data_IF_945757531499
#
_entry.id   IF_945757531499
#
_cell.length_a   1.000
_cell.length_b   1.000
_cell.length_c   1.000
_cell.angle_alpha   90.00
_cell.angle_beta   90.00
_cell.angle_gamma   90.00
#
_symmetry.space_group_name_H-M   'P 1'
#
loop_
_entity.id
_entity.type
_entity.pdbx_description
1 polymer ?
#
# COMPACT_ATOMS: atom_id res chain seq x y z
N UNK A 1 3.81 18.17 14.95
CA UNK A 1 3.08 18.35 13.32
C UNK A 1 2.54 16.61 13.15
N UNK A 2 1.45 16.53 12.34
CA UNK A 2 1.34 15.32 12.27
C UNK A 2 1.65 14.33 11.29
N UNK A 3 1.76 13.27 11.76
CA UNK A 3 3.00 12.41 10.48
C UNK A 3 2.01 11.20 9.74
N UNK A 4 2.09 11.95 8.89
CA UNK A 4 0.86 11.24 7.46
C UNK A 4 1.87 10.21 7.40
N UNK A 5 1.27 8.64 7.07
CA UNK A 5 1.57 7.48 7.15
C UNK A 5 0.66 6.94 5.77
N UNK A 6 1.76 6.96 4.47
CA UNK A 6 1.46 6.15 3.13
C UNK A 6 1.70 4.67 3.29
N UNK A 7 1.22 3.87 2.51
CA UNK A 7 1.35 2.66 2.41
C UNK A 7 0.52 2.22 0.79
N UNK A 8 1.60 2.15 0.17
CA UNK A 8 1.12 2.03 -1.84
C UNK A 8 1.35 0.65 -2.34
N UNK A 9 0.01 0.17 -3.36
CA UNK A 9 0.81 -0.70 -4.22
C UNK A 9 -0.20 -0.65 -5.68
N UNK A 10 1.27 -0.79 -6.83
CA UNK A 10 0.84 -0.61 -8.13
C UNK A 10 1.09 -2.19 -8.42
N UNK A 11 0.39 -2.70 -9.07
CA UNK A 11 0.38 -4.18 -10.15
C UNK A 11 0.08 -4.38 -11.52
N UNK A 12 0.79 -3.82 -12.11
CA UNK A 12 0.98 -3.49 -13.35
C UNK A 12 0.97 -5.09 -14.00
N UNK A 13 2.18 -5.76 -13.92
CA UNK A 13 2.13 -7.03 -14.45
C UNK A 13 2.35 -8.59 -13.47
N UNK A 14 1.60 -9.46 -13.96
CA UNK A 14 1.38 -10.33 -13.02
C UNK A 14 1.84 -11.97 -13.88
N UNK A 15 2.19 -12.55 -12.71
CA UNK A 15 3.29 -13.65 -13.28
C UNK A 15 2.41 -14.81 -13.50
N UNK A 16 0.88 -14.71 -13.00
CA UNK A 16 -0.05 -15.44 -14.19
C UNK A 16 -0.46 -14.98 -15.52
N UNK A 17 -0.21 -15.91 -16.19
CA UNK A 17 -0.87 -15.74 -18.18
C UNK A 17 -2.09 -15.43 -18.03
N UNK A 18 -2.78 -16.14 -17.14
CA UNK A 18 -4.24 -16.13 -17.09
C UNK A 18 -4.43 -14.67 -16.72
N UNK A 19 -4.16 -13.59 -16.31
CA UNK A 19 -4.44 -12.00 -15.45
C UNK A 19 -3.54 -11.35 -16.64
N UNK A 20 -4.72 -10.78 -17.61
CA UNK A 20 -3.92 -9.39 -18.26
C UNK A 20 -3.03 -8.70 -17.57
N UNK A 21 -1.84 -8.27 -18.26
CA UNK A 21 -1.85 -6.98 -17.46
C UNK A 21 -2.45 -6.01 -17.49
N UNK A 22 -2.37 -4.57 -16.38
CA UNK A 22 -2.64 -3.43 -16.82
C UNK A 22 -1.47 -2.32 -17.28
N UNK A 23 -1.78 -1.16 -17.60
CA UNK A 23 -0.83 -0.50 -18.34
C UNK A 23 -0.38 1.08 -17.69
N UNK A 24 -1.50 0.85 -16.50
CA UNK A 24 -1.31 2.40 -16.00
C UNK A 24 -1.71 2.42 -14.25
N UNK A 25 -1.27 1.16 -13.34
CA UNK A 25 -1.24 1.42 -12.38
C UNK A 25 -0.36 2.13 -11.46
N UNK A 26 0.98 1.68 -12.18
CA UNK A 26 2.15 2.82 -11.88
C UNK A 26 1.66 4.15 -12.01
N UNK A 27 1.47 4.46 -12.88
CA UNK A 27 1.66 6.23 -13.43
C UNK A 27 0.02 6.64 -12.21
N UNK A 28 -1.29 5.82 -12.38
CA UNK A 28 -1.98 6.01 -11.31
C UNK A 28 -1.27 6.68 -9.64
N UNK A 29 -0.38 5.48 -9.83
CA UNK A 29 0.25 5.69 -8.65
C UNK A 29 1.71 6.72 -8.18
N UNK A 30 1.90 6.93 -9.23
CA UNK A 30 3.22 8.09 -9.43
C UNK A 30 2.47 9.29 -8.66
N UNK A 31 1.25 9.54 -9.88
CA UNK A 31 0.49 10.86 -9.53
C UNK A 31 -0.19 10.90 -7.62
N UNK A 32 -0.65 10.07 -7.13
CA UNK A 32 -1.05 10.01 -6.13
C UNK A 32 0.26 10.37 -5.21
N UNK A 33 1.36 9.54 -5.26
CA UNK A 33 2.91 9.60 -4.64
C UNK A 33 2.86 11.16 -4.90
N UNK A 34 2.81 11.81 -5.55
CA UNK A 34 3.33 13.07 -6.30
C UNK A 34 2.11 14.53 -5.34
N UNK A 35 1.09 13.72 -5.60
CA UNK A 35 -0.14 14.82 -4.40
C UNK A 35 0.25 15.04 -3.32
N UNK A 36 0.78 13.27 -2.68
CA UNK A 36 0.55 13.28 -1.28
C UNK A 36 1.88 14.00 -0.31
N UNK A 37 3.02 14.35 -1.26
CA UNK A 37 4.04 14.05 -1.15
C UNK A 37 3.91 16.17 -1.15
N UNK A 38 3.07 16.38 -2.34
CA UNK A 38 2.95 17.92 -2.59
C UNK A 38 2.36 18.78 -1.80
N UNK A 39 1.26 17.88 -1.52
CA UNK A 39 -0.16 18.20 -0.67
C UNK A 39 0.28 18.32 1.07
N UNK A 40 0.42 16.85 1.43
CA UNK A 40 1.09 16.91 2.85
C UNK A 40 2.19 17.02 3.32
N UNK A 41 3.41 17.16 2.76
CA UNK A 41 5.08 17.33 2.93
C UNK A 41 5.70 16.22 3.19
N UNK A 42 4.98 15.11 3.04
CA UNK A 42 5.16 13.47 3.42
C UNK A 42 6.74 13.50 3.05
N UNK A 43 7.79 12.90 3.59
CA UNK A 43 8.91 12.55 3.16
C UNK A 43 8.98 11.21 2.88
N UNK A 44 9.38 10.64 1.50
CA UNK A 44 9.58 9.44 1.17
C UNK A 44 11.13 9.42 1.17
N UNK A 45 11.39 8.87 2.57
CA UNK A 45 12.63 8.39 2.49
C UNK A 45 13.42 6.54 2.15
N UNK A 46 12.32 5.76 1.65
CA UNK A 46 12.25 4.83 1.07
C UNK A 46 13.81 4.64 0.26
N UNK A 47 14.48 5.87 -0.40
CA UNK A 47 15.97 5.66 -1.18
C UNK A 47 16.81 6.25 -0.34
N UNK A 48 16.99 6.63 0.57
CA UNK A 48 17.88 7.54 1.80
C UNK A 48 18.66 6.70 2.72
N UNK A 49 17.92 4.93 3.27
CA UNK A 49 18.82 5.25 4.54
C UNK A 49 19.55 3.19 4.35
N UNK A 50 20.98 3.33 3.98
CA UNK A 50 21.68 2.27 4.12
C UNK A 50 21.95 2.64 5.52
N UNK A 51 21.64 3.04 6.46
CA UNK A 51 22.29 3.25 8.08
C UNK A 51 21.34 3.03 8.97
N UNK A 52 20.37 3.19 8.90
CA UNK A 52 18.96 2.98 9.80
C UNK A 52 18.81 4.48 10.61
N UNK A 53 19.40 5.45 10.53
CA UNK A 53 19.03 6.99 10.96
C UNK A 53 17.87 7.68 10.63
N UNK A 54 17.03 7.38 10.06
CA UNK A 54 16.01 8.23 8.99
C UNK A 54 14.73 8.16 10.30
N UNK A 55 13.70 8.52 11.01
CA UNK A 55 12.38 8.30 11.72
C UNK A 55 12.15 7.42 10.27
N UNK A 56 11.18 6.23 10.58
CA UNK A 56 10.73 5.40 9.32
C UNK A 56 10.04 5.96 8.76
N UNK A 57 10.31 5.46 7.17
CA UNK A 57 9.49 6.34 5.94
C UNK A 57 8.11 6.81 6.29
N UNK A 58 7.86 7.88 6.11
CA UNK A 58 6.53 8.25 6.05
C UNK A 58 5.67 7.76 4.87
N UNK A 59 6.06 7.32 4.11
CA UNK A 59 5.90 6.30 2.54
C UNK A 59 5.95 5.03 2.54
N UNK A 60 5.56 3.74 3.02
CA UNK A 60 6.45 2.77 1.69
C UNK A 60 5.38 2.36 0.70
N UNK A 61 6.40 1.72 -0.47
CA UNK A 61 5.83 1.51 -1.68
C UNK A 61 6.21 0.28 -1.61
N UNK A 62 5.23 -0.65 -2.54
CA UNK A 62 5.98 -2.12 -3.13
C UNK A 62 4.87 -2.46 -4.53
N UNK A 63 5.73 -2.10 -5.23
CA UNK A 63 5.35 -2.34 -6.46
C UNK A 63 6.05 -3.51 -7.80
N UNK A 64 5.06 -3.91 -9.03
CA UNK A 64 5.36 -4.84 -9.29
C UNK A 64 5.36 -6.05 -8.71
N UNK A 65 7.02 -6.72 -9.27
CA UNK A 65 7.39 -8.32 -8.55
C UNK A 65 7.75 -7.87 -7.17
N UNK A 66 7.96 -6.92 -6.48
CA UNK A 66 8.20 -6.65 -4.87
C UNK A 66 6.53 -6.67 -4.26
N UNK A 67 5.58 -6.68 -4.62
CA UNK A 67 4.68 -6.51 -4.48
C UNK A 67 3.38 -7.71 -4.02
N UNK A 68 4.74 -8.85 -3.89
CA UNK A 68 3.85 -10.17 -3.36
C UNK A 68 3.03 -10.38 -2.27
N UNK A 69 2.10 -11.11 -1.92
CA UNK A 69 1.15 -11.22 -0.60
C UNK A 69 2.36 -11.26 0.51
N UNK A 70 2.85 -11.95 0.75
CA UNK A 70 3.77 -11.92 1.92
C UNK A 70 4.73 -10.44 2.64
N UNK A 71 5.35 -9.48 0.98
CA UNK A 71 5.38 -8.38 1.50
C UNK A 71 4.49 -7.08 1.65
N UNK A 72 3.56 -7.62 0.87
CA UNK A 72 2.10 -6.72 1.90
C UNK A 72 2.02 -6.62 3.19
N UNK A 73 1.32 -7.98 3.45
CA UNK A 73 1.15 -8.31 5.08
C UNK A 73 2.41 -8.07 5.94
N UNK A 74 3.56 -8.14 5.56
CA UNK A 74 4.98 -7.51 6.46
C UNK A 74 4.17 -6.72 6.60
N UNK A 75 4.29 -5.85 5.62
CA UNK A 75 4.37 -4.35 5.76
C UNK A 75 3.18 -3.88 6.38
N UNK A 76 1.85 -4.39 5.77
CA UNK A 76 1.08 -3.94 6.82
C UNK A 76 1.32 -3.87 8.22
N UNK A 77 1.62 -5.28 8.66
CA UNK A 77 2.37 -5.56 9.91
C UNK A 77 3.61 -4.22 10.83
N UNK A 78 4.55 -4.04 9.83
CA UNK A 78 5.73 -3.34 10.38
C UNK A 78 5.19 -1.98 10.27
N UNK A 79 4.63 -1.66 9.18
CA UNK A 79 5.26 -0.30 9.08
C UNK A 79 3.35 0.62 9.23
N UNK A 80 2.31 -0.22 9.52
CA UNK A 80 0.77 0.14 10.55
C UNK A 80 0.82 -0.21 11.03
N UNK A 81 0.73 -1.62 11.65
CA UNK A 81 -0.05 -2.14 12.80
C UNK A 81 1.25 -2.06 13.94
N UNK A 82 2.81 -2.18 14.13
CA UNK A 82 3.07 -2.41 15.09
C UNK A 82 4.16 -1.67 14.96
N UNK A 83 3.83 0.03 13.92
CA UNK A 83 4.35 1.11 14.40
C UNK A 83 4.51 2.18 14.65
N UNK A 84 4.91 1.95 16.16
CA UNK A 84 5.05 3.20 17.38
C UNK A 84 5.17 4.58 17.20
N UNK A 85 5.04 4.84 16.14
CA UNK A 85 5.65 6.51 15.19
C UNK A 85 4.28 7.11 14.63
N UNK A 86 3.13 6.03 14.66
CA UNK A 86 2.18 6.58 14.38
C UNK A 86 1.03 6.76 16.32
N UNK A 87 0.61 7.59 15.94
CA UNK A 87 -0.52 7.81 16.97
C UNK A 87 -1.86 7.92 17.10
N UNK A 88 -2.70 8.39 18.10
CA UNK A 88 -4.08 8.51 18.08
C UNK A 88 -4.44 9.96 17.25
N UNK A 89 -5.24 9.48 16.26
CA UNK A 89 -5.79 11.05 15.27
C UNK A 89 -4.26 11.47 14.24
N UNK A 90 -3.26 10.16 14.35
CA UNK A 90 -2.44 10.67 12.87
C UNK A 90 -3.32 9.88 11.53
N UNK A 91 -3.05 10.60 10.92
CA UNK A 91 -3.95 10.44 9.44
C UNK A 91 -3.16 8.81 8.73
N UNK A 92 -3.86 8.04 8.36
CA UNK A 92 -3.57 6.64 7.83
C UNK A 92 -4.03 7.02 5.59
N UNK A 93 -3.08 7.08 5.30
CA UNK A 93 -3.08 7.01 3.63
C UNK A 93 -3.12 5.39 3.01
N UNK A 94 -4.41 4.84 2.70
CA UNK A 94 -3.87 3.15 2.16
C UNK A 94 -4.28 3.50 0.05
N UNK A 95 -3.50 3.18 -0.61
CA UNK A 95 -3.59 3.27 -2.08
C UNK A 95 -3.01 2.13 -2.89
N UNK A 96 -4.33 1.45 -2.95
CA UNK A 96 -4.00 -0.22 -3.86
C UNK A 96 -4.52 0.42 -6.15
N UNK A 97 -3.62 0.15 -6.23
CA UNK A 97 -3.83 -0.69 -8.23
C UNK A 97 -3.86 -1.38 -8.75
N UNK A 98 -4.90 -2.30 -8.83
CA UNK A 98 -4.70 -3.29 -9.53
C UNK A 98 -5.72 -4.24 -9.83
N UNK A 99 -5.73 -5.77 -10.20
CA UNK A 99 -7.27 -6.61 -10.25
C UNK A 99 -7.45 -7.09 -8.68
N UNK A 100 -9.03 -6.70 -8.70
CA UNK A 100 -10.00 -6.85 -7.80
C UNK A 100 -10.32 -8.48 -8.01
N UNK A 101 -9.77 -9.44 -7.46
CA UNK A 101 -10.63 -10.56 -7.58
C UNK A 101 -11.88 -11.09 -6.73
N UNK A 102 -12.61 -12.11 -7.10
CA UNK A 102 -13.98 -12.61 -6.18
C UNK A 102 -13.40 -14.47 -5.52
N UNK A 103 -13.78 -14.12 -4.28
CA UNK A 103 -13.73 -15.97 -4.03
C UNK A 103 -15.03 -16.27 -3.44
N UNK A 104 -15.52 -17.32 -3.43
CA UNK A 104 -16.84 -18.03 -2.09
C UNK A 104 -16.64 -17.41 -0.89
N UNK A 105 -17.32 -16.66 -0.14
CA UNK A 105 -17.47 -16.57 1.35
C UNK A 105 -16.98 -17.94 2.01
N UNK A 106 -16.54 -17.85 3.13
CA UNK A 106 -16.27 -18.88 4.02
C UNK A 106 -17.79 -19.11 4.57
N UNK A 107 -17.80 -20.70 4.72
CA UNK A 107 -19.18 -21.00 5.37
C UNK A 107 -19.73 -20.38 6.65
N UNK A 108 -20.88 -20.07 6.57
CA UNK A 108 -21.80 -19.05 7.66
C UNK A 108 -21.03 -17.33 7.70
N UNK A 109 -20.56 -16.99 6.52
CA UNK A 109 -20.66 -15.56 6.49
C UNK A 109 -21.84 -14.68 5.99
N UNK A 110 -22.18 -14.25 6.94
CA UNK A 110 -23.66 -13.20 6.24
C UNK A 110 -23.41 -12.77 4.92
N UNK A 111 -23.47 -13.23 3.65
CA UNK A 111 -24.06 -12.76 2.73
C UNK A 111 -25.36 -12.27 1.93
N UNK A 112 -25.78 -11.17 2.41
CA UNK A 112 -27.09 -10.86 2.64
C UNK A 112 -27.48 -11.39 0.88
N UNK A 113 -28.45 -12.67 1.23
CA UNK A 113 -29.42 -13.08 -0.01
C UNK A 113 -30.74 -13.29 0.60
N UNK A 114 -31.32 -12.15 0.54
CA UNK A 114 -32.84 -12.40 0.07
C UNK A 114 -33.50 -12.22 -1.17
N UNK A 115 -33.18 -13.85 -1.26
CA UNK A 115 -34.29 -14.38 -2.48
C UNK A 115 -35.82 -13.68 -2.41
#
# INVERSE_FOLDING_TARGET
MAQHQAHVHPLSQYQSSQIRNLRHCVSDFNIILDYLKSTFNVVDTTALDPGGLTPSPSIVTLTEQAATRSAILSTFKTHLIDNRHIKPDDPIVFYFAGHGTRVKGPQGWETNSSD
#
